data_IF_795002343076
#
_entry.id   IF_795002343076
#
_cell.length_a   1.000
_cell.length_b   1.000
_cell.length_c   1.000
_cell.angle_alpha   90.00
_cell.angle_beta   90.00
_cell.angle_gamma   90.00
#
_symmetry.space_group_name_H-M   'P 1'
#
loop_
_entity.id
_entity.type
_entity.pdbx_description
1 polymer ?
#
# COMPACT_ATOMS: atom_id res chain seq x y z
N UNK A 1 61.86 -27.61 -25.36
CA UNK A 1 60.81 -27.67 -24.45
C UNK A 1 60.09 -26.58 -23.40
N UNK A 2 58.69 -26.09 -23.65
CA UNK A 2 58.65 -24.74 -22.70
C UNK A 2 56.56 -25.65 -22.47
N UNK A 3 56.27 -26.67 -22.94
CA UNK A 3 55.00 -27.26 -22.54
C UNK A 3 55.00 -26.56 -20.76
N UNK A 4 55.49 -27.22 -19.59
CA UNK A 4 55.42 -26.86 -18.52
C UNK A 4 54.62 -25.36 -17.92
N UNK A 5 55.07 -24.35 -19.02
CA UNK A 5 55.41 -23.06 -18.64
C UNK A 5 53.91 -22.42 -19.05
N UNK A 6 53.33 -22.95 -19.73
CA UNK A 6 51.87 -22.74 -20.56
C UNK A 6 51.26 -23.66 -20.05
N UNK A 7 51.19 -24.63 -19.88
CA UNK A 7 49.87 -24.72 -18.77
C UNK A 7 50.11 -23.89 -17.56
N UNK A 8 51.13 -23.83 -17.07
CA UNK A 8 50.89 -23.09 -15.59
C UNK A 8 50.34 -21.20 -15.68
N UNK A 9 50.61 -20.97 -17.03
CA UNK A 9 50.15 -19.66 -17.04
C UNK A 9 48.51 -19.84 -17.52
N UNK A 10 47.70 -20.93 -17.89
CA UNK A 10 46.89 -21.16 -18.73
C UNK A 10 46.06 -21.63 -17.49
N UNK A 11 46.54 -22.33 -16.50
CA UNK A 11 45.52 -22.86 -14.81
C UNK A 11 45.87 -21.48 -14.25
N UNK A 12 46.21 -20.55 -14.43
CA UNK A 12 46.42 -18.91 -13.78
C UNK A 12 45.25 -18.15 -14.18
N UNK A 13 44.85 -18.06 -15.33
CA UNK A 13 44.02 -17.69 -16.16
C UNK A 13 42.65 -18.12 -16.15
N UNK A 14 42.28 -19.15 -16.15
CA UNK A 14 41.23 -19.97 -15.33
C UNK A 14 41.32 -19.76 -14.21
N UNK A 15 42.02 -19.75 -13.06
CA UNK A 15 41.50 -19.68 -12.21
C UNK A 15 41.29 -18.05 -11.72
N UNK A 16 41.59 -17.32 -12.72
CA UNK A 16 41.25 -15.67 -12.38
C UNK A 16 40.10 -15.67 -12.98
N UNK A 17 39.73 -16.33 -13.86
CA UNK A 17 38.11 -16.43 -14.99
C UNK A 17 37.29 -16.78 -13.78
N UNK A 18 37.40 -18.10 -13.34
CA UNK A 18 36.32 -18.43 -12.60
C UNK A 18 36.22 -17.67 -11.37
N UNK A 19 37.25 -17.24 -10.79
CA UNK A 19 37.23 -15.43 -9.55
C UNK A 19 36.62 -14.84 -9.76
N UNK A 20 36.85 -14.15 -11.10
CA UNK A 20 35.78 -13.08 -11.69
C UNK A 20 34.49 -13.31 -12.04
N UNK A 21 34.04 -14.81 -12.75
CA UNK A 21 32.63 -15.17 -12.52
C UNK A 21 32.08 -15.22 -11.21
N UNK A 22 32.98 -16.10 -10.77
CA UNK A 22 31.91 -16.34 -8.88
C UNK A 22 32.18 -14.62 -8.38
N UNK A 23 32.82 -13.79 -8.36
CA UNK A 23 32.08 -12.64 -8.08
C UNK A 23 31.49 -11.94 -8.73
N UNK A 24 31.06 -12.31 -9.73
CA UNK A 24 30.08 -11.54 -11.01
C UNK A 24 29.12 -12.21 -10.13
N UNK A 25 28.93 -13.58 -10.22
CA UNK A 25 27.57 -14.58 -9.54
C UNK A 25 27.22 -14.07 -8.46
N UNK A 26 28.31 -14.05 -7.18
CA UNK A 26 27.86 -13.45 -6.09
C UNK A 26 27.47 -12.34 -5.62
N UNK A 27 28.16 -11.25 -6.32
CA UNK A 27 27.07 -9.58 -6.98
C UNK A 27 25.88 -9.93 -7.31
N UNK A 28 25.68 -10.71 -8.41
CA UNK A 28 24.12 -10.76 -9.08
C UNK A 28 23.77 -11.93 -7.73
N UNK A 29 24.12 -12.50 -7.17
CA UNK A 29 23.40 -13.11 -5.94
C UNK A 29 23.04 -11.96 -4.85
N UNK A 30 23.82 -11.47 -4.70
CA UNK A 30 23.74 -10.24 -3.67
C UNK A 30 22.76 -9.07 -4.26
N UNK A 31 22.47 -8.79 -5.77
CA UNK A 31 21.31 -7.95 -6.23
C UNK A 31 20.32 -8.75 -6.16
N UNK A 32 19.95 -10.28 -6.85
CA UNK A 32 19.08 -10.55 -6.38
C UNK A 32 18.24 -11.13 -5.33
N UNK A 33 19.28 -11.16 -4.09
CA UNK A 33 18.88 -11.08 -2.62
C UNK A 33 18.07 -9.50 -2.54
N UNK A 34 18.86 -8.56 -3.06
CA UNK A 34 18.47 -7.18 -2.89
C UNK A 34 16.95 -7.29 -3.26
N UNK A 35 16.86 -7.85 -4.01
CA UNK A 35 15.52 -8.45 -5.60
C UNK A 35 14.22 -9.39 -4.47
N UNK A 36 14.82 -10.27 -3.70
CA UNK A 36 14.19 -10.56 -2.67
C UNK A 36 13.74 -10.10 -1.85
N UNK A 37 14.07 -9.02 -1.60
CA UNK A 37 13.58 -8.21 -0.46
C UNK A 37 12.44 -7.38 -1.55
N UNK A 38 11.38 -8.15 -2.53
CA UNK A 38 10.12 -8.45 -3.03
C UNK A 38 9.14 -8.25 -2.15
N UNK A 39 9.67 -9.13 -0.72
CA UNK A 39 8.72 -9.09 0.50
C UNK A 39 8.13 -7.48 0.77
N UNK A 40 8.50 -6.60 0.33
CA UNK A 40 8.00 -5.11 1.22
C UNK A 40 7.14 -4.76 0.26
N UNK A 41 6.13 -4.50 0.85
CA UNK A 41 4.56 -3.73 0.13
C UNK A 41 4.49 -2.29 0.63
N UNK A 42 4.37 -1.42 0.31
CA UNK A 42 3.91 -0.15 0.98
C UNK A 42 2.41 0.16 0.37
N UNK A 43 1.59 0.14 1.81
CA UNK A 43 -0.16 0.33 1.27
C UNK A 43 -0.74 0.68 2.79
N UNK A 44 -2.30 0.93 3.06
CA UNK A 44 -2.81 1.74 3.89
C UNK A 44 -3.64 0.59 4.35
N UNK A 45 -3.44 -0.15 5.54
CA UNK A 45 -4.09 -0.76 6.27
C UNK A 45 -5.86 -0.53 6.62
N UNK A 46 -6.67 -0.52 5.83
CA UNK A 46 -8.48 0.51 5.99
C UNK A 46 -8.78 -0.69 6.50
N UNK A 47 -9.43 -0.53 8.10
CA UNK A 47 -10.48 -1.24 9.06
C UNK A 47 -11.97 -0.74 8.60
N UNK A 48 -12.82 -1.48 8.28
CA UNK A 48 -14.30 -1.28 7.77
C UNK A 48 -14.86 -0.90 9.26
N UNK A 49 -14.57 -0.80 9.78
CA UNK A 49 -15.24 -1.08 11.44
C UNK A 49 -16.04 0.66 11.12
N UNK A 50 -17.35 0.90 11.80
CA UNK A 50 -17.49 2.21 12.15
C UNK A 50 -17.73 2.73 10.66
N UNK A 51 -17.52 4.14 10.42
CA UNK A 51 -17.28 4.51 9.23
C UNK A 51 -16.01 4.39 8.42
N UNK A 52 -15.44 3.32 8.60
CA UNK A 52 -14.37 2.90 8.33
C UNK A 52 -12.71 4.01 8.73
N UNK A 53 -11.44 3.52 8.97
CA UNK A 53 -10.57 3.93 9.17
C UNK A 53 -9.41 3.24 8.88
N UNK A 54 -8.45 3.97 8.37
CA UNK A 54 -7.08 3.92 8.34
C UNK A 54 -6.51 3.54 9.53
N UNK A 55 -5.30 2.49 9.75
CA UNK A 55 -4.56 2.37 10.60
C UNK A 55 -3.21 3.61 10.49
N UNK A 56 -2.88 4.27 11.38
CA UNK A 56 -2.22 5.28 11.85
C UNK A 56 -0.93 4.84 13.18
N UNK A 57 0.60 5.11 12.53
CA UNK A 57 1.33 5.54 13.17
C UNK A 57 2.01 6.24 13.51
N UNK A 58 1.99 7.13 14.91
CA UNK A 58 2.41 8.30 15.38
C UNK A 58 4.10 8.50 15.27
N UNK A 59 5.03 9.40 15.71
CA UNK A 59 5.96 9.47 15.93
C UNK A 59 5.90 9.99 17.36
N UNK A 60 4.98 9.88 18.19
CA UNK A 60 5.18 10.08 19.57
C UNK A 60 4.89 8.41 20.42
N UNK A 61 4.70 7.75 19.21
CA UNK A 61 4.36 5.98 19.53
C UNK A 61 2.92 5.74 19.92
N UNK A 62 2.17 6.29 19.34
CA UNK A 62 0.50 6.30 19.50
C UNK A 62 0.17 5.49 18.08
N UNK A 63 -0.68 4.43 18.55
CA UNK A 63 -1.37 3.95 17.68
C UNK A 63 -3.10 4.47 17.68
N UNK A 64 -3.99 4.68 16.91
CA UNK A 64 -5.16 4.80 15.98
C UNK A 64 -5.50 4.66 15.00
N UNK A 65 -6.66 4.68 14.23
CA UNK A 65 -7.00 4.97 12.71
C UNK A 65 -8.07 6.37 12.78
N UNK A 66 -7.41 6.92 11.25
CA UNK A 66 -8.32 8.10 11.25
C UNK A 66 -9.02 7.67 9.91
N UNK A 67 -10.25 8.01 9.31
CA UNK A 67 -10.71 8.23 8.33
C UNK A 67 -10.94 8.83 6.87
N UNK A 68 -9.51 9.88 7.41
CA UNK A 68 -9.05 10.20 6.38
C UNK A 68 -7.37 9.98 5.80
N UNK A 69 -7.43 10.35 4.65
CA UNK A 69 -6.13 9.81 4.11
C UNK A 69 -4.87 10.37 4.47
N UNK A 70 -4.13 9.88 5.03
CA UNK A 70 -2.67 10.90 5.99
C UNK A 70 -1.23 10.37 5.52
N UNK A 71 -0.05 11.03 5.92
CA UNK A 71 0.86 10.63 5.48
C UNK A 71 1.10 9.38 6.56
N UNK A 72 0.60 9.45 7.97
CA UNK A 72 0.35 8.79 8.85
C UNK A 72 -0.29 6.95 9.19
N UNK A 73 -0.91 7.12 7.44
CA UNK A 73 -1.35 5.75 7.64
C UNK A 73 -0.25 5.32 6.36
N UNK A 74 0.67 5.33 6.10
CA UNK A 74 1.31 5.37 4.99
C UNK A 74 1.85 3.90 5.79
N UNK A 75 1.84 2.84 5.31
CA UNK A 75 2.90 0.99 6.02
C UNK A 75 3.57 0.67 5.09
N UNK A 76 4.65 0.59 5.42
CA UNK A 76 5.56 -0.16 4.74
C UNK A 76 5.27 -1.76 5.46
N UNK A 77 4.25 -2.86 5.25
CA UNK A 77 4.48 -4.48 5.38
C UNK A 77 5.71 -4.48 5.09
N UNK A 78 6.19 -5.99 5.60
CA UNK A 78 7.47 -6.62 5.35
C UNK A 78 7.07 -7.80 5.88
N UNK A 79 7.08 -8.68 5.00
CA UNK A 79 7.86 -10.37 5.66
C UNK A 79 8.82 -10.65 6.29
N UNK A 80 8.57 -11.26 7.30
CA UNK A 80 9.73 -11.65 8.62
C UNK A 80 9.80 -12.98 8.49
N UNK A 81 8.83 -13.72 8.30
CA UNK A 81 8.71 -15.13 7.59
C UNK A 81 8.00 -15.65 6.53
N UNK A 82 7.42 -17.09 6.43
CA UNK A 82 5.83 -17.43 6.02
C UNK A 82 4.86 -16.95 6.89
N UNK A 83 3.84 -16.54 6.57
CA UNK A 83 2.90 -15.65 7.22
C UNK A 83 3.00 -14.53 8.20
N UNK A 84 4.30 -14.47 8.70
CA UNK A 84 4.44 -13.73 9.69
C UNK A 84 4.63 -12.36 9.02
N UNK A 85 4.80 -10.89 9.49
CA UNK A 85 4.99 -9.91 8.89
C UNK A 85 5.10 -8.73 9.92
N UNK A 86 6.14 -8.03 9.81
CA UNK A 86 6.15 -6.34 10.17
C UNK A 86 5.82 -5.45 9.78
N UNK A 87 4.82 -4.50 10.54
CA UNK A 87 4.41 -3.33 10.14
C UNK A 87 5.18 -1.90 10.69
N UNK A 88 5.50 -1.65 9.25
CA UNK A 88 6.63 -0.36 9.85
C UNK A 88 5.46 1.26 9.55
N UNK A 89 5.29 2.20 9.98
CA UNK A 89 4.84 3.57 9.83
C UNK A 89 6.03 4.02 9.00
N UNK A 90 5.55 4.31 7.67
CA UNK A 90 6.48 5.00 6.51
C UNK A 90 6.93 6.93 7.07
N UNK A 91 6.16 7.46 7.55
CA UNK A 91 6.69 8.94 8.18
C UNK A 91 7.21 8.76 9.39
N UNK A 92 6.79 7.95 10.23
CA UNK A 92 7.31 7.69 11.56
C UNK A 92 8.68 7.09 11.96
N UNK A 93 8.39 6.19 11.25
CA UNK A 93 9.67 5.61 11.31
C UNK A 93 9.92 4.93 12.20
N UNK A 94 8.60 4.13 12.52
CA UNK A 94 8.28 3.19 13.95
C UNK A 94 7.69 1.86 13.44
N UNK A 95 7.88 0.73 14.13
CA UNK A 95 7.17 -0.30 13.66
C UNK A 95 5.93 -0.30 14.98
N UNK A 96 4.83 -1.03 14.11
CA UNK A 96 3.91 -1.28 15.41
C UNK A 96 4.44 -2.67 16.52
N UNK A 97 3.92 -2.22 17.37
CA UNK A 97 3.84 -3.51 18.22
C UNK A 97 3.18 -3.46 19.37
N UNK A 98 2.99 -4.87 19.57
CA UNK A 98 1.97 -5.44 20.80
C UNK A 98 2.93 -5.76 22.20
N UNK A 99 2.16 -5.21 22.88
CA UNK A 99 3.06 -5.45 24.18
C UNK A 99 2.49 -6.98 25.40
N UNK A 100 2.79 -7.22 26.16
CA UNK A 100 2.37 -8.01 27.04
C UNK A 100 0.55 -8.21 27.48
N UNK A 101 0.07 -6.85 27.46
CA UNK A 101 -1.09 -6.30 28.09
C UNK A 101 -1.90 -6.76 26.71
N UNK A 102 -1.46 -6.39 25.53
CA UNK A 102 -2.05 -6.24 24.41
C UNK A 102 -2.46 -4.92 23.74
N UNK A 103 -1.89 -4.19 24.42
CA UNK A 103 -2.04 -2.85 23.97
C UNK A 103 -1.46 -2.54 22.66
N UNK A 104 -1.51 -2.03 21.96
CA UNK A 104 -1.01 -1.34 20.86
C UNK A 104 -0.64 -0.59 20.83
N UNK A 105 1.17 -0.50 20.24
CA UNK A 105 1.64 1.31 20.55
C UNK A 105 2.94 1.05 19.52
N UNK A 106 3.57 2.16 18.86
CA UNK A 106 4.86 2.22 18.12
C UNK A 106 6.57 2.27 18.95
N UNK A 107 7.02 1.44 18.45
CA UNK A 107 8.67 1.35 18.73
C UNK A 107 9.68 1.38 17.58
N UNK A 108 10.56 2.54 18.14
CA UNK A 108 11.87 2.55 17.26
C UNK A 108 12.60 0.95 16.46
N UNK A 109 12.97 0.31 17.70
CA UNK A 109 13.14 -0.61 16.88
C UNK A 109 12.17 -2.20 17.22
N UNK A 110 12.50 -2.77 16.25
CA UNK A 110 11.96 -3.93 15.50
C UNK A 110 12.61 -5.21 16.68
N UNK A 111 11.27 -5.47 17.33
CA UNK A 111 11.35 -6.76 18.41
C UNK A 111 10.32 -7.78 18.41
N UNK A 112 10.47 -8.66 19.36
CA UNK A 112 9.29 -9.61 18.91
C UNK A 112 7.77 -9.29 19.33
N UNK A 113 7.72 -8.27 19.53
CA UNK A 113 6.23 -7.52 19.98
C UNK A 113 5.88 -6.76 18.28
N UNK A 114 6.70 -6.71 17.74
CA UNK A 114 6.44 -6.25 16.49
C UNK A 114 6.14 -7.30 15.42
N UNK A 115 6.02 -8.66 15.49
CA UNK A 115 5.65 -9.65 14.69
C UNK A 115 4.37 -10.26 14.65
N UNK A 116 3.75 -10.14 13.57
CA UNK A 116 2.00 -10.34 13.35
C UNK A 116 1.92 -11.50 12.47
N UNK A 117 1.40 -12.68 12.74
CA UNK A 117 0.55 -13.24 11.84
C UNK A 117 -0.28 -13.21 11.11
N UNK A 118 -0.35 -12.59 10.03
CA UNK A 118 -1.39 -12.05 8.70
C UNK A 118 -2.11 -13.51 7.99
N UNK A 119 -3.01 -13.66 8.53
CA UNK A 119 -4.49 -14.44 7.86
C UNK A 119 -5.02 -13.91 7.20
N UNK A 120 -5.39 -14.63 5.81
CA UNK A 120 -6.44 -14.54 5.38
C UNK A 120 -8.09 -14.90 5.59
N UNK A 121 -8.97 -14.02 5.75
CA UNK A 121 -10.78 -14.27 6.50
C UNK A 121 -10.85 -14.44 5.00
N UNK A 122 -12.45 -15.47 5.49
CA UNK A 122 -13.45 -15.68 4.26
C UNK A 122 -13.86 -14.38 3.47
N UNK A 123 -13.97 -13.32 4.39
CA UNK A 123 -14.46 -11.94 3.82
C UNK A 123 -13.70 -11.40 2.73
N UNK A 124 -12.34 -11.32 2.45
CA UNK A 124 -11.42 -10.68 1.68
C UNK A 124 -10.77 -9.57 2.27
N UNK A 125 -10.91 -10.32 3.54
CA UNK A 125 -9.79 -8.98 4.31
C UNK A 125 -9.06 -9.97 5.43
N UNK A 126 -8.10 -9.26 5.64
CA UNK A 126 -6.47 -10.11 6.05
C UNK A 126 -6.57 -9.47 8.32
N UNK A 127 -6.58 -10.12 9.14
CA UNK A 127 -5.99 -10.33 10.82
C UNK A 127 -4.77 -10.14 10.60
N UNK A 128 -4.22 -9.56 11.77
CA UNK A 128 -3.17 -9.60 12.44
C UNK A 128 -2.97 -9.66 13.85
N UNK A 129 -2.31 -11.17 14.10
CA UNK A 129 -2.34 -11.41 15.61
C UNK A 129 -1.14 -11.58 15.73
N UNK A 130 -0.88 -11.25 17.47
CA UNK A 130 0.45 -11.50 17.57
C UNK A 130 1.03 -12.62 17.31
N UNK A 131 2.19 -12.78 17.43
CA UNK A 131 2.84 -13.95 17.51
C UNK A 131 3.29 -14.85 18.98
N UNK A 132 3.81 -13.76 19.42
CA UNK A 132 4.09 -13.55 20.70
C UNK A 132 3.47 -13.74 22.11
N UNK A 133 2.28 -12.81 21.76
CA UNK A 133 1.30 -12.34 22.83
C UNK A 133 0.37 -12.90 22.52
N UNK A 134 -0.60 -13.88 23.74
CA UNK A 134 -1.89 -14.69 23.69
C UNK A 134 -2.39 -15.26 25.03
N UNK A 135 -3.64 -15.33 25.20
CA UNK A 135 -3.79 -15.91 26.39
C UNK A 135 -3.33 -17.20 26.18
N UNK A 136 -2.53 -17.56 27.59
CA UNK A 136 -1.81 -18.92 27.64
C UNK A 136 -3.30 -20.21 28.07
N UNK A 137 -3.95 -20.06 28.83
CA UNK A 137 -5.05 -20.68 29.16
C UNK A 137 -5.99 -20.71 28.56
N UNK A 138 -6.05 -20.60 27.46
CA UNK A 138 -7.34 -20.30 26.88
C UNK A 138 -6.83 -20.36 24.74
N UNK A 139 -6.08 -20.33 25.02
CA UNK A 139 -4.84 -20.17 23.43
C UNK A 139 -5.45 -19.41 22.43
N UNK A 140 -6.12 -18.63 23.03
CA UNK A 140 -6.87 -17.36 21.94
C UNK A 140 -5.29 -16.29 22.09
N UNK A 141 -5.69 -16.31 20.86
CA UNK A 141 -4.48 -15.54 20.27
C UNK A 141 -5.48 -14.00 20.50
N UNK A 142 -4.11 -13.09 20.27
CA UNK A 142 -4.70 -11.29 20.13
C UNK A 142 -4.28 -11.07 18.89
N UNK A 143 -5.44 -9.88 18.90
CA UNK A 143 -5.45 -9.46 17.26
C UNK A 143 -4.66 -7.63 17.33
N UNK A 144 -4.39 -7.44 16.21
CA UNK A 144 -4.57 -5.46 16.18
C UNK A 144 -6.18 -5.59 15.57
N UNK A 145 -6.90 -4.37 16.34
CA UNK A 145 -7.85 -3.92 16.46
C UNK A 145 -8.03 -2.48 16.50
N UNK A 146 -9.01 -2.24 16.02
CA UNK A 146 -9.64 -0.46 15.98
C UNK A 146 -11.34 -0.79 16.54
N UNK A 147 -11.64 0.51 17.17
CA UNK A 147 -12.53 0.29 17.47
C UNK A 147 -13.71 1.81 16.27
N UNK A 148 -14.96 1.42 16.59
CA UNK A 148 -16.12 1.95 16.08
C UNK A 148 -15.84 3.98 15.88
N UNK A 149 -14.35 4.29 16.67
CA UNK A 149 -14.42 5.58 17.12
C UNK A 149 -13.23 5.52 16.78
N UNK A 150 -12.36 4.76 15.92
CA UNK A 150 -10.85 4.67 15.48
C UNK A 150 -9.96 4.72 16.41
N UNK A 151 -10.48 4.12 17.83
CA UNK A 151 -9.22 4.29 18.40
C UNK A 151 -8.43 2.28 19.18
N UNK A 152 -7.53 2.64 18.87
CA UNK A 152 -7.05 1.11 19.17
C UNK A 152 -7.43 0.42 19.70
N UNK A 153 -7.94 -0.56 20.12
CA UNK A 153 -8.50 -1.62 21.10
C UNK A 153 -7.34 -2.22 21.74
N UNK A 154 -7.67 -2.88 22.74
CA UNK A 154 -6.64 -3.79 23.74
C UNK A 154 -6.63 -5.06 22.63
N UNK A 155 -5.89 -5.83 22.79
CA UNK A 155 -5.89 -7.17 21.54
C UNK A 155 -6.34 -8.22 22.55
N UNK A 156 -5.94 -8.27 23.74
CA UNK A 156 -6.21 -9.45 25.16
C UNK A 156 -7.48 -9.32 25.38
N UNK A 157 -8.77 -7.95 24.87
CA UNK A 157 -9.74 -8.01 25.31
C UNK A 157 -10.91 -8.82 25.05
N UNK A 158 -11.74 -9.18 25.79
CA UNK A 158 -12.36 -10.73 24.79
C UNK A 158 -13.43 -10.51 23.72
N UNK A 159 -13.39 -9.22 23.40
CA UNK A 159 -14.49 -8.45 22.74
C UNK A 159 -13.12 -8.72 20.78
N UNK A 160 -12.16 -8.78 20.89
CA UNK A 160 -11.17 -8.83 19.91
C UNK A 160 -11.07 -10.23 19.46
N UNK A 161 -11.56 -11.04 18.39
CA UNK A 161 -12.06 -12.41 17.84
C UNK A 161 -12.29 -11.91 16.30
N UNK A 162 -10.88 -13.00 15.82
CA UNK A 162 -10.80 -12.93 14.40
C UNK A 162 -12.00 -13.17 13.50
N UNK A 163 -13.06 -13.14 14.10
CA UNK A 163 -14.09 -13.19 13.05
C UNK A 163 -14.97 -11.50 13.47
N UNK A 164 -14.47 -10.77 13.98
CA UNK A 164 -14.99 -9.41 14.64
C UNK A 164 -14.34 -8.40 13.76
N UNK A 165 -15.20 -7.48 12.86
CA UNK A 165 -14.84 -6.81 12.01
C UNK A 165 -13.84 -5.58 12.67
N UNK A 166 -13.42 -5.21 13.70
CA UNK A 166 -12.51 -4.72 14.18
C UNK A 166 -11.17 -5.05 13.38
N UNK A 167 -11.41 -6.42 14.03
CA UNK A 167 -10.02 -7.34 13.62
C UNK A 167 -9.92 -7.26 12.23
N UNK A 168 -10.57 -6.53 11.13
CA UNK A 168 -10.04 -7.11 9.82
C UNK A 168 -9.99 -5.44 9.29
N UNK A 169 -8.78 -6.55 8.59
CA UNK A 169 -8.44 -4.90 7.69
C UNK A 169 -7.88 -5.10 6.09
N UNK A 170 -8.33 -4.04 5.46
CA UNK A 170 -7.93 -4.20 3.96
C UNK A 170 -6.66 -3.73 3.60
N UNK A 171 -5.47 -4.31 2.75
CA UNK A 171 -4.17 -3.61 2.99
C UNK A 171 -4.61 -3.06 1.29
N UNK A 172 -4.44 -1.57 1.42
CA UNK A 172 -4.91 -0.85 -0.30
C UNK A 172 -3.75 -0.17 -0.75
N UNK A 173 -3.29 -0.55 -1.24
CA UNK A 173 -2.11 -0.21 -2.28
C UNK A 173 -2.23 1.40 -2.72
N UNK A 174 -1.56 2.09 -2.29
CA UNK A 174 -1.83 3.14 -2.56
C UNK A 174 -0.42 3.27 -4.08
N UNK A 175 -0.90 3.66 -5.02
CA UNK A 175 0.13 4.78 -5.39
C UNK A 175 0.52 5.47 -5.11
N UNK A 176 1.90 5.68 -4.47
CA UNK A 176 2.58 6.66 -4.37
C UNK A 176 2.61 7.43 -5.63
N UNK A 177 2.44 8.80 -5.61
CA UNK A 177 2.78 9.38 -6.57
C UNK A 177 4.06 9.05 -7.29
N UNK A 178 3.90 8.39 -8.43
CA UNK A 178 4.86 7.94 -9.28
C UNK A 178 5.07 9.82 -10.19
N UNK A 179 5.07 10.44 -9.41
CA UNK A 179 5.59 11.95 -10.40
C UNK A 179 7.06 11.64 -11.29
N UNK A 180 6.97 10.77 -11.30
CA UNK A 180 8.55 10.23 -11.84
C UNK A 180 8.62 8.78 -12.30
N UNK A 181 8.27 8.26 -12.72
CA UNK A 181 7.79 7.14 -13.77
C UNK A 181 6.41 6.95 -14.28
N UNK A 182 6.40 7.96 -15.16
CA UNK A 182 5.57 8.14 -16.55
C UNK A 182 7.17 7.11 -17.68
N UNK A 183 6.25 5.71 -17.44
CA UNK A 183 6.65 4.94 -18.81
C UNK A 183 6.11 5.44 -19.51
N UNK A 184 7.38 6.32 -20.97
CA UNK A 184 7.13 5.92 -21.98
C UNK A 184 6.91 5.34 -22.88
N UNK A 185 5.56 4.92 -23.40
CA UNK A 185 5.12 4.44 -24.58
C UNK A 185 5.21 4.63 -25.30
N UNK A 186 6.82 3.99 -25.96
CA UNK A 186 7.34 4.28 -27.47
C UNK A 186 6.28 4.01 -28.23
N UNK A 187 5.50 5.52 -28.62
CA UNK A 187 4.67 5.05 -29.63
C UNK A 187 6.16 5.19 -31.09
N UNK A 188 5.73 4.10 -31.87
CA UNK A 188 6.54 3.57 -32.82
C UNK A 188 5.70 4.19 -34.51
N UNK A 189 5.99 5.48 -34.14
CA UNK A 189 5.38 5.97 -35.64
C UNK A 189 5.02 5.64 -36.59
N UNK A 190 4.13 5.61 -37.16
CA UNK A 190 3.96 5.18 -38.37
C UNK A 190 2.55 6.28 -38.98
N UNK A 191 3.14 7.85 -39.34
CA UNK A 191 2.31 8.29 -40.51
C UNK A 191 0.66 8.48 -40.25
N UNK A 192 0.33 9.57 -39.60
CA UNK A 192 -0.55 11.01 -40.98
C UNK A 192 -0.75 12.00 -40.18
N UNK A 193 0.23 12.98 -40.32
CA UNK A 193 -0.26 14.40 -39.93
C UNK A 193 -1.61 14.70 -40.81
N UNK A 194 -3.19 14.65 -39.85
CA UNK A 194 -4.45 15.36 -40.55
C UNK A 194 -4.51 16.31 -39.79
N UNK A 195 -4.46 17.37 -40.81
CA UNK A 195 -4.62 18.95 -40.05
C UNK A 195 -6.15 19.42 -39.93
N UNK A 196 -6.12 19.36 -38.72
CA UNK A 196 -7.78 19.87 -38.31
C UNK A 196 -8.36 20.72 -39.15
N UNK A 197 -9.78 20.36 -39.22
CA UNK A 197 -10.59 20.65 -40.53
C UNK A 197 -10.64 22.73 -40.15
N UNK A 198 -11.10 23.07 -41.08
CA UNK A 198 -11.65 24.72 -40.69
C UNK A 198 -12.40 24.83 -40.46
N UNK A 199 -13.03 25.95 -39.91
CA UNK A 199 -13.66 26.14 -38.73
C UNK A 199 -15.22 26.33 -39.63
N UNK A 200 -16.18 26.50 -39.32
CA UNK A 200 -17.65 26.78 -40.13
C UNK A 200 -17.60 28.23 -40.38
N UNK A 201 -18.43 28.10 -41.50
CA UNK A 201 -18.73 29.61 -41.66
C UNK A 201 -19.65 30.22 -41.05
N UNK A 202 -19.17 31.73 -40.61
CA UNK A 202 -20.13 32.75 -39.31
C UNK A 202 -21.58 32.79 -40.40
N UNK A 203 -22.70 32.91 -39.60
CA UNK A 203 -23.78 32.82 -40.00
C UNK A 203 -24.00 34.62 -40.66
N UNK A 204 -24.96 35.09 -41.32
CA UNK A 204 -25.25 36.31 -41.44
C UNK A 204 -25.65 36.99 -40.98
N UNK A 205 -26.06 38.61 -40.61
CA UNK A 205 -26.60 39.16 -39.52
C UNK A 205 -27.74 38.91 -39.69
N UNK A 206 -28.47 38.53 -38.26
CA UNK A 206 -30.29 39.11 -38.46
C UNK A 206 -30.51 40.67 -38.72
N UNK A 207 -31.49 40.83 -39.56
CA UNK A 207 -31.91 42.31 -39.38
C UNK A 207 -32.73 42.61 -38.28
N UNK A 208 -32.41 43.29 -37.63
CA UNK A 208 -33.67 44.20 -36.40
C UNK A 208 -34.81 44.04 -36.80
N UNK A 209 -36.00 43.58 -35.84
CA UNK A 209 -37.36 43.99 -36.23
C UNK A 209 -37.82 43.85 -34.55
N UNK A 210 -37.93 45.66 -34.10
CA UNK A 210 -38.58 45.34 -32.63
C UNK A 210 -40.02 44.80 -32.79
N UNK A 211 -40.39 44.51 -31.54
CA UNK A 211 -41.54 44.45 -30.98
C UNK A 211 -41.79 44.04 -29.23
N UNK A 212 -42.00 44.63 -28.57
CA UNK A 212 -42.73 44.79 -27.49
C UNK A 212 -42.84 43.31 -26.77
N UNK A 213 -42.10 43.67 -25.40
CA UNK A 213 -43.32 42.67 -23.61
C UNK A 213 -42.65 41.96 -23.02
N UNK A 214 -42.55 41.99 -21.98
CA UNK A 214 -42.52 40.80 -20.95
C UNK A 214 -40.97 40.24 -20.15
N UNK A 215 -41.08 40.83 -19.37
CA UNK A 215 -39.83 40.04 -18.05
C UNK A 215 -39.54 38.61 -18.66
N UNK A 216 -37.90 38.47 -17.95
CA UNK A 216 -37.72 36.68 -18.07
C UNK A 216 -38.03 36.09 -16.25
N UNK A 217 -38.14 35.47 -16.53
CA UNK A 217 -38.66 34.04 -15.56
C UNK A 217 -37.53 33.29 -15.40
N UNK A 218 -37.08 33.08 -14.26
CA UNK A 218 -35.99 32.83 -14.35
C UNK A 218 -36.00 31.11 -13.55
N UNK A 219 -36.37 30.04 -14.45
CA UNK A 219 -36.84 28.91 -14.22
C UNK A 219 -35.16 27.92 -13.14
N UNK A 220 -36.20 27.55 -12.33
CA UNK A 220 -35.12 26.77 -11.38
C UNK A 220 -35.71 25.64 -11.81
N UNK A 221 -34.31 24.34 -12.31
CA UNK A 221 -34.75 23.00 -12.80
C UNK A 221 -35.01 22.37 -11.39
N UNK A 222 -35.61 21.67 -10.80
CA UNK A 222 -35.75 20.90 -9.20
C UNK A 222 -36.04 19.47 -9.22
N UNK A 223 -34.65 18.90 -9.30
CA UNK A 223 -34.71 16.99 -9.47
C UNK A 223 -35.23 16.74 -8.42
N UNK A 224 -36.03 15.64 -8.07
CA UNK A 224 -36.84 14.56 -7.16
C UNK A 224 -36.18 13.10 -7.40
N UNK A 225 -35.62 12.58 -6.17
CA UNK A 225 -35.40 11.38 -6.28
C UNK A 225 -36.27 10.51 -6.08
N UNK A 226 -37.12 9.51 -7.05
CA UNK A 226 -37.59 8.05 -6.89
C UNK A 226 -36.74 6.94 -6.31
N UNK A 227 -37.16 6.90 -4.68
CA UNK A 227 -36.78 5.56 -4.05
C UNK A 227 -38.31 5.36 -3.66
N UNK A 228 -38.86 4.07 -4.37
CA UNK A 228 -40.03 3.85 -3.06
C UNK A 228 -39.17 2.58 -2.66
N UNK A 229 -39.09 2.02 -1.06
CA UNK A 229 -39.00 0.93 -0.02
C UNK A 229 -40.46 0.30 -0.23
N UNK A 230 -40.25 -1.09 -0.49
CA UNK A 230 -41.16 -2.19 -0.76
C UNK A 230 -40.26 -3.34 0.08
#
# INVERSE_FOLDING_TARGET
MNVPLYLLTAAHLMCAAAGAQRVSLERQLLEEEEEVRSGRRTCRLYCRVGIGFHLQIHPDGRVNGSHELNQLSVLELFAVSQGVIGIKGVYSNRFLAMNKRGRLHATEWFTDDCKFRERFQENSYNTYASVIHRNHRTGREWYVALNKRGKAKMGSSPRVKSQHISTHFLPRLGLHDKSQQGFTITDRSKGRRKEPPPPPPKPPPLKASVHTGTTPRRTQVKYWPKYRFG
#
